data_IF_972920810076
#
_entry.id   IF_972920810076
#
_cell.length_a   1.000
_cell.length_b   1.000
_cell.length_c   1.000
_cell.angle_alpha   90.00
_cell.angle_beta   90.00
_cell.angle_gamma   90.00
#
_symmetry.space_group_name_H-M   'P 1'
#
loop_
_entity.id
_entity.type
_entity.pdbx_description
1 polymer ?
#
# COMPACT_ATOMS: atom_id res chain seq x y z
N UNK A 1 -0.74 1.01 -2.45
CA UNK A 1 0.49 0.40 -1.41
C UNK A 1 -0.55 0.47 -0.12
N UNK A 2 -0.63 -0.16 1.13
CA UNK A 2 -0.49 -0.10 2.17
C UNK A 2 -0.18 -0.05 3.10
N UNK A 3 -0.01 1.42 4.08
CA UNK A 3 0.75 1.90 5.38
C UNK A 3 -0.03 1.52 6.37
N UNK A 4 0.48 1.14 7.55
CA UNK A 4 0.26 1.40 8.57
C UNK A 4 1.38 0.87 9.60
N UNK A 5 1.35 2.20 10.18
CA UNK A 5 2.49 2.77 11.67
C UNK A 5 2.00 1.48 12.80
N UNK A 6 3.15 0.84 13.45
CA UNK A 6 2.41 -0.15 14.38
C UNK A 6 3.60 0.58 15.12
N UNK A 7 4.69 1.45 14.88
CA UNK A 7 5.04 2.24 16.43
C UNK A 7 5.69 3.60 16.01
N UNK A 8 5.39 4.50 16.29
CA UNK A 8 5.63 6.02 15.71
C UNK A 8 5.14 6.50 14.33
N UNK A 9 5.61 7.57 14.30
CA UNK A 9 5.28 8.46 12.95
C UNK A 9 6.37 8.19 11.83
N UNK A 10 5.33 8.52 10.79
CA UNK A 10 6.01 8.64 9.10
C UNK A 10 5.35 10.29 8.48
N UNK A 11 6.50 10.41 7.48
CA UNK A 11 5.65 11.08 6.87
C UNK A 11 5.83 10.80 5.08
N UNK A 12 4.79 10.70 4.55
CA UNK A 12 4.92 10.05 3.66
C UNK A 12 4.62 11.17 2.17
N UNK A 13 5.41 12.01 1.86
CA UNK A 13 5.78 12.95 0.75
C UNK A 13 4.80 12.26 -0.48
N UNK A 14 3.88 12.88 -1.32
CA UNK A 14 3.53 12.52 -2.48
C UNK A 14 3.15 13.92 -3.36
N UNK A 15 3.44 13.91 -4.57
CA UNK A 15 2.86 14.59 -5.87
C UNK A 15 1.57 14.18 -6.24
N UNK A 16 0.41 15.10 -5.14
CA UNK A 16 -1.25 14.57 -6.15
C UNK A 16 -1.58 15.95 -6.67
N UNK A 17 -2.05 15.88 -7.78
CA UNK A 17 -2.31 16.94 -9.02
C UNK A 17 -1.39 18.01 -9.49
N UNK A 18 -0.08 17.47 -9.87
CA UNK A 18 0.74 18.62 -9.95
C UNK A 18 1.68 18.65 -8.71
N UNK A 19 0.82 18.64 -7.47
CA UNK A 19 1.78 19.41 -6.20
C UNK A 19 2.30 18.40 -5.58
N UNK A 20 3.53 18.99 -4.44
CA UNK A 20 3.65 18.35 -3.69
C UNK A 20 2.84 18.55 -1.92
N UNK A 21 2.69 17.38 -1.73
CA UNK A 21 2.05 17.08 -0.50
C UNK A 21 2.76 15.88 0.58
N UNK A 22 2.70 16.82 2.01
CA UNK A 22 3.37 15.54 2.79
C UNK A 22 1.64 15.01 3.83
N UNK A 23 2.02 13.84 3.85
CA UNK A 23 0.77 12.82 4.65
C UNK A 23 1.30 12.31 5.85
N UNK A 24 1.56 12.79 6.86
CA UNK A 24 1.94 12.06 8.38
C UNK A 24 0.69 10.94 8.47
N UNK A 25 1.59 9.82 9.02
CA UNK A 25 0.82 8.67 8.71
C UNK A 25 1.36 8.50 10.75
N UNK A 26 0.15 8.60 11.79
CA UNK A 26 0.77 8.60 13.07
C UNK A 26 0.52 6.95 13.28
N UNK A 27 1.22 6.78 15.05
CA UNK A 27 1.02 5.59 15.35
C UNK A 27 -0.29 4.93 15.50
N UNK A 28 -0.60 3.75 14.82
CA UNK A 28 -2.11 3.17 15.06
C UNK A 28 -2.82 3.53 14.04
N UNK A 29 -2.18 4.55 12.66
CA UNK A 29 -3.32 5.40 11.80
C UNK A 29 -2.76 3.78 10.50
N UNK A 30 -3.70 3.74 9.66
CA UNK A 30 -3.48 3.08 8.25
C UNK A 30 -4.01 3.75 7.26
N UNK A 31 -2.93 4.16 6.25
CA UNK A 31 -3.41 4.52 4.58
C UNK A 31 -2.88 3.86 3.94
N UNK A 32 -3.96 3.94 2.30
CA UNK A 32 -3.83 3.21 1.10
C UNK A 32 -3.97 4.21 0.23
N UNK A 33 -2.38 3.93 -0.52
CA UNK A 33 -2.13 4.98 -1.44
C UNK A 33 -2.37 4.60 -2.69
N UNK A 34 -3.18 4.86 -3.52
CA UNK A 34 -3.55 5.16 -4.71
C UNK A 34 -2.60 4.40 -5.84
N UNK A 35 -3.05 3.45 -6.54
CA UNK A 35 -1.98 3.49 -7.70
C UNK A 35 -1.40 4.45 -8.65
N UNK A 36 -0.41 4.56 -9.16
CA UNK A 36 0.29 5.54 -10.34
C UNK A 36 0.51 7.16 -9.12
N UNK A 37 0.39 7.11 -8.31
CA UNK A 37 1.15 8.51 -6.92
C UNK A 37 2.36 8.23 -6.42
N UNK A 38 3.32 8.82 -7.19
CA UNK A 38 4.73 9.34 -7.18
C UNK A 38 4.95 9.70 -5.37
N UNK A 39 5.25 8.78 -4.62
CA UNK A 39 5.60 8.91 -3.16
C UNK A 39 6.96 8.90 -2.38
N UNK A 40 7.76 9.17 -1.40
CA UNK A 40 8.71 8.85 -0.98
C UNK A 40 8.80 8.85 0.60
N UNK A 41 8.11 7.79 1.19
CA UNK A 41 8.49 7.21 2.51
C UNK A 41 9.59 7.95 3.64
N UNK A 42 9.39 9.15 4.47
CA UNK A 42 10.43 9.40 5.16
C UNK A 42 10.06 8.62 6.56
N UNK A 43 10.74 7.84 7.46
CA UNK A 43 10.78 7.39 8.54
C UNK A 43 12.16 7.79 9.41
N UNK A 44 11.74 7.91 10.80
CA UNK A 44 12.46 8.10 11.69
C UNK A 44 13.12 7.36 12.60
N UNK A 45 13.54 7.57 13.32
CA UNK A 45 14.68 6.64 14.41
C UNK A 45 13.65 5.84 15.28
N UNK A 46 13.57 4.84 15.62
CA UNK A 46 12.55 3.86 16.74
C UNK A 46 11.35 3.60 16.06
N UNK A 47 10.91 4.28 15.07
CA UNK A 47 9.65 3.25 14.05
C UNK A 47 9.31 2.31 13.78
N UNK A 48 8.36 1.32 13.46
CA UNK A 48 8.03 0.45 13.14
C UNK A 48 6.90 0.49 11.95
N UNK A 49 6.86 -0.14 11.13
CA UNK A 49 5.82 0.52 9.78
C UNK A 49 5.87 -0.99 8.98
N UNK A 50 4.36 -0.96 9.00
CA UNK A 50 3.75 -2.46 7.85
C UNK A 50 3.49 -2.01 6.14
N UNK A 51 4.12 -2.16 5.33
CA UNK A 51 3.83 -1.91 4.05
C UNK A 51 3.28 -3.55 3.27
N UNK A 52 1.94 -3.16 2.85
CA UNK A 52 1.95 -4.19 1.82
C UNK A 52 1.32 -4.09 0.46
N UNK A 53 2.08 -4.52 -0.63
CA UNK A 53 2.22 -4.63 -2.33
C UNK A 53 1.63 -5.70 -2.72
N UNK A 54 1.64 -5.92 -3.68
CA UNK A 54 1.61 -7.13 -4.43
C UNK A 54 2.56 -7.14 -5.90
N UNK A 55 3.41 -8.46 -5.80
CA UNK A 55 3.56 -8.80 -7.13
C UNK A 55 3.19 -8.38 -8.35
N UNK A 56 3.92 -7.16 -8.99
CA UNK A 56 3.48 -6.88 -10.58
C UNK A 56 2.90 -7.97 -11.62
N UNK A 57 2.29 -7.02 -12.59
CA UNK A 57 1.85 -8.29 -13.67
C UNK A 57 2.91 -7.74 -14.71
N UNK A 58 3.23 -8.96 -15.68
CA UNK A 58 4.39 -8.93 -16.39
C UNK A 58 4.53 -7.45 -17.20
N UNK A 59 2.97 -7.21 -17.27
CA UNK A 59 2.81 -5.88 -18.16
C UNK A 59 3.12 -4.27 -17.35
N UNK A 60 3.24 -4.07 -16.56
CA UNK A 60 3.22 -3.20 -15.29
C UNK A 60 4.96 -2.71 -15.01
N UNK A 61 5.08 -1.55 -14.87
CA UNK A 61 6.24 -1.06 -14.61
C UNK A 61 6.21 0.02 -13.56
N UNK A 62 7.30 -0.12 -13.08
CA UNK A 62 7.85 0.78 -11.43
C UNK A 62 8.44 1.86 -11.99
N UNK A 63 8.75 3.19 -11.54
CA UNK A 63 9.72 4.09 -11.82
C UNK A 63 10.30 4.70 -10.78
N UNK A 64 11.44 4.83 -10.66
CA UNK A 64 12.05 5.85 -9.68
C UNK A 64 12.28 7.25 -10.22
N UNK A 65 11.74 8.44 -9.53
CA UNK A 65 12.40 9.97 -9.95
C UNK A 65 12.91 10.36 -8.70
N UNK A 66 13.68 11.26 -9.38
CA UNK A 66 14.17 12.46 -8.10
C UNK A 66 13.38 14.01 -8.79
N UNK A 67 13.47 14.89 -8.25
CA UNK A 67 12.93 15.92 -8.79
C UNK A 67 14.16 17.30 -8.66
N UNK A 68 14.31 18.41 -9.29
CA UNK A 68 14.61 19.62 -9.13
C UNK A 68 14.41 20.43 -7.51
N UNK A 69 14.82 20.47 -6.63
CA UNK A 69 14.56 20.96 -5.53
C UNK A 69 12.96 20.44 -4.70
N UNK A 70 12.04 21.37 -4.29
CA UNK A 70 10.65 21.40 -4.27
C UNK A 70 9.80 21.53 -5.09
N UNK A 71 10.66 21.48 -6.29
CA UNK A 71 9.47 21.58 -7.61
C UNK A 71 9.06 20.02 -7.82
N UNK A 72 7.98 19.92 -8.89
CA UNK A 72 7.57 18.87 -9.44
C UNK A 72 8.19 18.55 -10.84
N UNK A 73 9.59 19.36 -11.12
CA UNK A 73 10.27 19.16 -12.43
C UNK A 73 11.25 18.08 -12.02
N UNK A 74 11.37 17.01 -12.96
CA UNK A 74 11.84 15.69 -13.16
C UNK A 74 13.13 15.73 -13.44
N UNK A 75 14.22 16.08 -12.61
CA UNK A 75 15.70 15.62 -12.31
C UNK A 75 16.54 14.08 -12.98
N UNK A 76 15.85 13.14 -12.81
CA UNK A 76 16.49 11.96 -13.06
C UNK A 76 14.73 11.46 -13.09
N UNK A 77 15.13 10.39 -13.46
CA UNK A 77 14.25 9.36 -13.60
C UNK A 77 14.58 7.80 -14.37
N UNK A 78 14.31 6.37 -13.57
CA UNK A 78 14.30 5.44 -14.31
C UNK A 78 13.24 4.58 -14.35
N UNK A 79 12.63 3.27 -15.35
CA UNK A 79 11.30 2.90 -15.72
C UNK A 79 12.26 1.55 -15.94
N UNK A 80 11.67 0.68 -15.10
CA UNK A 80 11.85 -1.04 -15.28
C UNK A 80 10.48 -2.14 -14.18
N UNK A 81 11.11 -3.12 -15.08
CA UNK A 81 9.87 -4.01 -14.38
C UNK A 81 10.43 -4.53 -12.84
N UNK A 82 9.35 -4.60 -11.85
CA UNK A 82 9.88 -5.01 -10.55
C UNK A 82 9.53 -6.35 -10.12
N UNK A 83 10.52 -7.25 -10.11
CA UNK A 83 10.58 -8.12 -9.63
C UNK A 83 10.71 -8.46 -7.73
N UNK A 84 12.24 -7.34 -7.94
CA UNK A 84 12.84 -7.69 -5.86
C UNK A 84 12.72 -6.08 -5.95
N UNK A 85 11.78 -5.03 -5.19
CA UNK A 85 11.93 -4.06 -4.76
C UNK A 85 13.50 -3.11 -4.31
N UNK A 86 12.95 -3.85 -3.09
CA UNK A 86 14.28 -3.89 -2.51
C UNK A 86 15.78 -4.02 -2.85
N UNK A 87 16.21 -5.47 -3.95
CA UNK A 87 17.19 -5.38 -4.73
C UNK A 87 17.65 -4.50 -6.03
N UNK A 88 16.49 -3.94 -7.08
CA UNK A 88 16.80 -3.27 -7.75
C UNK A 88 16.35 -1.80 -7.39
N UNK A 89 16.17 -1.96 -6.90
CA UNK A 89 16.36 -0.12 -6.13
C UNK A 89 17.85 0.45 -6.09
N UNK A 90 18.74 -0.26 -5.33
CA UNK A 90 19.98 0.10 -5.04
C UNK A 90 20.79 0.28 -6.00
N UNK A 91 20.82 -0.43 -7.59
CA UNK A 91 21.69 0.31 -8.01
C UNK A 91 21.57 1.24 -8.90
N UNK A 92 19.58 1.84 -8.75
CA UNK A 92 19.03 2.73 -9.75
C UNK A 92 19.66 4.05 -8.86
N UNK A 93 19.11 3.97 -7.24
CA UNK A 93 19.69 5.16 -6.80
C UNK A 93 21.11 5.16 -6.86
N UNK A 94 21.88 4.75 -6.94
CA UNK A 94 23.80 4.47 -6.81
C UNK A 94 23.92 5.07 -8.51
N UNK A 95 23.37 4.78 -9.76
CA UNK A 95 23.44 5.40 -10.43
C UNK A 95 23.09 7.23 -10.58
N UNK A 96 21.93 7.47 -10.10
CA UNK A 96 21.37 8.69 -9.75
C UNK A 96 22.53 9.31 -9.41
N UNK A 97 23.03 9.46 -7.93
CA UNK A 97 24.39 9.72 -6.93
C UNK A 97 25.55 9.63 -7.47
N UNK A 98 25.79 8.75 -8.94
CA UNK A 98 26.55 9.33 -9.45
C UNK A 98 26.71 9.81 -10.88
N UNK A 99 25.37 10.33 -11.02
CA UNK A 99 24.64 11.32 -12.54
C UNK A 99 25.59 12.48 -12.25
N UNK A 100 25.17 13.33 -13.71
CA UNK A 100 25.47 14.62 -13.66
C UNK A 100 24.44 15.52 -13.19
N UNK A 101 23.05 14.91 -13.56
CA UNK A 101 22.00 15.33 -12.53
C UNK A 101 22.24 15.72 -11.03
N UNK A 102 22.67 14.64 -10.55
CA UNK A 102 23.05 15.02 -8.90
C UNK A 102 23.99 15.63 -8.74
N UNK A 103 25.25 16.19 -9.45
CA UNK A 103 26.30 16.80 -9.16
C UNK A 103 25.87 18.16 -9.89
N UNK A 104 25.07 18.84 -10.81
CA UNK A 104 24.34 19.72 -11.45
C UNK A 104 23.35 20.34 -10.87
N UNK A 105 22.70 19.82 -9.86
CA UNK A 105 20.86 19.49 -10.06
C UNK A 105 19.94 20.06 -11.22
N UNK A 106 20.81 20.01 -11.99
CA UNK A 106 19.46 19.84 -13.31
C UNK A 106 19.74 18.82 -14.22
N UNK A 107 18.31 18.82 -14.94
CA UNK A 107 17.96 17.22 -16.16
C UNK A 107 18.59 17.68 -16.59
N UNK A 108 19.63 16.50 -17.25
CA UNK A 108 19.87 16.38 -18.85
C UNK A 108 19.06 16.29 -20.01
N UNK A 109 19.86 17.37 -20.94
CA UNK A 109 19.11 17.98 -21.69
C UNK A 109 18.90 16.63 -22.74
N UNK A 110 19.31 15.76 -23.10
CA UNK A 110 19.99 14.88 -23.92
C UNK A 110 19.17 13.49 -23.59
N UNK A 111 18.11 12.95 -22.14
CA UNK A 111 17.62 12.07 -21.27
C UNK A 111 16.01 12.82 -21.66
N UNK A 112 15.31 11.60 -22.36
CA UNK A 112 13.62 11.89 -22.86
C UNK A 112 12.74 11.51 -21.87
N UNK A 113 12.56 12.29 -20.33
CA UNK A 113 11.87 12.15 -19.15
C UNK A 113 10.52 11.74 -20.16
N UNK A 114 9.90 10.86 -19.54
CA UNK A 114 8.70 10.19 -19.52
C UNK A 114 7.56 11.17 -19.54
N UNK A 115 6.65 11.74 -20.39
CA UNK A 115 5.48 12.78 -19.84
C UNK A 115 4.48 12.48 -18.97
N UNK A 116 4.64 12.35 -18.18
CA UNK A 116 3.38 11.23 -17.28
C UNK A 116 2.44 12.23 -16.79
N UNK A 117 1.62 12.75 -17.00
CA UNK A 117 0.71 13.74 -16.53
C UNK A 117 -0.61 12.65 -16.00
N UNK A 118 -0.03 12.24 -14.91
CA UNK A 118 -0.67 10.64 -14.46
C UNK A 118 -2.34 11.74 -13.91
N UNK A 119 -3.46 11.50 -13.92
CA UNK A 119 -4.68 12.06 -13.34
C UNK A 119 -4.41 11.19 -12.17
N UNK A 120 -5.04 11.92 -10.80
CA UNK A 120 -4.82 11.11 -9.29
C UNK A 120 -6.65 11.31 -9.31
N UNK A 121 -6.71 9.73 -8.84
CA UNK A 121 -8.28 9.63 -8.23
C UNK A 121 -8.05 9.93 -6.72
N UNK A 122 -8.23 10.40 -5.86
CA UNK A 122 -8.17 10.99 -4.80
C UNK A 122 -7.94 9.70 -3.27
N UNK A 123 -6.78 10.56 -2.79
CA UNK A 123 -6.36 9.01 -1.56
C UNK A 123 -7.13 9.38 -0.60
N UNK A 124 -7.10 7.96 -0.20
CA UNK A 124 -7.97 7.64 0.73
C UNK A 124 -7.42 7.56 2.35
N UNK A 125 -7.57 8.20 3.25
CA UNK A 125 -7.07 8.07 4.44
C UNK A 125 -7.90 7.56 5.95
N UNK A 126 -7.43 6.87 7.03
CA UNK A 126 -8.27 6.32 7.68
C UNK A 126 -7.34 6.72 9.14
N UNK A 127 -8.33 7.65 9.44
CA UNK A 127 -7.65 7.85 10.84
C UNK A 127 -7.84 7.05 11.74
N UNK A 128 -6.76 7.18 12.75
CA UNK A 128 -6.82 6.47 13.97
C UNK A 128 -8.07 6.46 14.60
N UNK A 129 -8.90 7.15 14.66
CA UNK A 129 -10.66 6.97 15.14
C UNK A 129 -11.30 6.36 14.44
N UNK A 130 -10.91 6.53 12.44
CA UNK A 130 -11.73 5.36 12.19
C UNK A 130 -11.44 3.87 12.35
N UNK A 131 -10.35 3.69 12.72
CA UNK A 131 -9.86 2.30 12.92
C UNK A 131 -10.35 1.92 14.06
N UNK A 132 -10.12 2.51 15.09
CA UNK A 132 -11.00 2.55 16.82
C UNK A 132 -12.68 2.27 16.31
N UNK A 133 -12.93 3.41 15.87
CA UNK A 133 -14.83 3.25 15.44
C UNK A 133 -14.66 1.90 14.67
N UNK A 134 -13.96 1.25 13.79
CA UNK A 134 -13.95 0.16 12.84
C UNK A 134 -14.06 -0.90 13.83
N UNK A 135 -12.76 -0.94 14.59
CA UNK A 135 -12.80 -2.01 15.88
C UNK A 135 -14.11 -2.30 17.15
N UNK A 136 -14.73 -0.93 16.75
CA UNK A 136 -15.89 -1.02 18.33
C UNK A 136 -17.36 -0.84 17.78
N UNK A 137 -17.28 -0.77 16.13
CA UNK A 137 -18.53 -0.82 15.56
C UNK A 137 -19.02 -2.14 14.31
N UNK A 138 -17.39 -3.01 14.87
CA UNK A 138 -18.02 -4.12 14.73
C UNK A 138 -18.66 -4.64 15.51
N UNK A 139 -20.16 -4.38 15.47
CA UNK A 139 -21.14 -5.00 16.62
C UNK A 139 -21.63 -6.35 16.44
N UNK A 140 -21.07 -7.26 17.58
CA UNK A 140 -21.42 -8.29 17.67
C UNK A 140 -22.11 -9.49 17.68
N UNK A 141 -23.28 -9.25 16.48
CA UNK A 141 -24.74 -10.05 15.73
C UNK A 141 -24.52 -9.75 14.71
N UNK A 142 -24.12 -9.58 13.65
CA UNK A 142 -23.70 -10.19 12.09
C UNK A 142 -22.92 -10.27 11.99
N UNK A 143 -22.92 -11.64 11.02
CA UNK A 143 -22.16 -11.99 9.64
C UNK A 143 -22.33 -11.16 8.67
N UNK A 144 -21.74 -10.01 8.71
CA UNK A 144 -21.83 -8.98 8.12
C UNK A 144 -20.62 -8.35 7.48
N UNK A 145 -19.88 -9.29 6.70
CA UNK A 145 -18.04 -8.63 5.73
C UNK A 145 -18.38 -7.22 5.82
N UNK A 146 -18.29 -6.15 6.74
CA UNK A 146 -17.91 -4.69 6.34
C UNK A 146 -16.80 -4.46 5.70
N UNK A 147 -16.89 -3.98 4.45
CA UNK A 147 -15.77 -3.62 3.54
C UNK A 147 -15.06 -1.93 4.07
N UNK A 148 -13.78 -2.09 4.45
CA UNK A 148 -13.52 -0.90 4.90
C UNK A 148 -12.70 0.30 3.56
N UNK A 149 -12.62 -0.52 2.87
CA UNK A 149 -12.51 0.45 1.48
C UNK A 149 -13.16 0.05 0.72
N UNK A 150 -13.50 1.60 0.00
CA UNK A 150 -14.68 1.35 -1.13
C UNK A 150 -14.18 0.76 -2.43
N UNK A 151 -15.12 0.01 -3.19
CA UNK A 151 -14.56 -0.31 -4.84
C UNK A 151 -13.55 0.23 -5.52
N UNK A 152 -13.30 1.98 -5.35
CA UNK A 152 -12.45 2.71 -5.76
C UNK A 152 -10.72 1.84 -6.30
N UNK A 153 -10.59 0.69 -5.31
CA UNK A 153 -8.86 0.51 -4.90
C UNK A 153 -9.01 -0.80 -5.66
N UNK A 154 -7.73 -1.24 -5.61
CA UNK A 154 -7.41 -2.90 -6.32
C UNK A 154 -7.31 -3.46 -4.94
N UNK A 155 -7.18 -2.69 -3.67
CA UNK A 155 -7.05 -3.28 -2.24
C UNK A 155 -8.10 -3.60 -1.64
N UNK A 156 -8.42 -4.75 -1.36
CA UNK A 156 -10.04 -4.57 -0.50
C UNK A 156 -9.06 -5.42 0.98
N UNK A 157 -10.29 -4.24 1.90
CA UNK A 157 -9.75 -4.78 3.17
C UNK A 157 -11.37 -5.08 3.37
N UNK A 158 -11.22 -6.39 4.43
CA UNK A 158 -12.50 -6.88 5.08
C UNK A 158 -12.41 -7.14 6.55
N UNK A 159 -13.39 -6.50 7.46
CA UNK A 159 -13.67 -6.52 8.57
C UNK A 159 -14.02 -7.85 9.02
N UNK A 160 -13.37 -8.79 10.23
CA UNK A 160 -14.29 -9.71 10.38
C UNK A 160 -14.11 -9.55 11.98
N UNK A 161 -15.54 -10.15 12.59
CA UNK A 161 -16.13 -10.27 13.54
C UNK A 161 -15.71 -12.08 14.04
N UNK A 162 -16.81 -12.61 15.76
CA UNK A 162 -16.58 -13.65 15.30
C UNK A 162 -17.18 -14.55 14.91
N UNK A 163 -17.23 -15.92 14.03
CA UNK A 163 -17.77 -17.09 13.21
C UNK A 163 -17.02 -17.50 12.73
N UNK A 164 -17.66 -18.44 11.64
CA UNK A 164 -17.07 -19.23 10.50
C UNK A 164 -16.93 -18.76 9.64
N UNK A 165 -15.28 -18.64 8.41
CA UNK A 165 -15.78 -18.34 7.50
C UNK A 165 -15.25 -19.71 6.02
N UNK A 166 -16.51 -20.30 5.77
CA UNK A 166 -16.29 -21.85 5.15
C UNK A 166 -15.56 -21.16 3.72
N UNK A 167 -14.51 -22.19 3.10
CA UNK A 167 -13.97 -22.53 1.86
C UNK A 167 -14.02 -21.32 0.67
N UNK A 168 -13.49 -19.99 1.41
CA UNK A 168 -13.67 -19.17 0.95
C UNK A 168 -12.27 -19.26 0.03
N UNK A 169 -12.41 -18.75 -1.39
CA UNK A 169 -11.11 -19.18 -2.16
C UNK A 169 -10.73 -17.64 -2.98
N UNK A 170 -10.24 -16.87 -2.65
CA UNK A 170 -9.31 -15.79 -3.34
C UNK A 170 -8.38 -16.19 -4.77
N UNK A 171 -8.74 -15.22 -5.18
CA UNK A 171 -7.23 -15.12 -7.00
C UNK A 171 -6.12 -14.47 -6.46
N UNK A 172 -6.00 -14.10 -5.15
CA UNK A 172 -4.33 -13.45 -5.05
C UNK A 172 -4.33 -14.01 -4.17
N UNK A 173 -3.01 -13.23 -3.14
CA UNK A 173 -2.66 -13.58 -1.34
C UNK A 173 -3.45 -12.55 -0.83
N UNK A 174 -3.90 -13.10 0.22
CA UNK A 174 -4.37 -12.47 1.33
C UNK A 174 -3.43 -12.78 2.26
N UNK A 175 -3.29 -11.55 3.29
CA UNK A 175 -2.63 -11.56 4.75
C UNK A 175 -3.90 -11.14 5.52
N UNK A 176 -4.02 -11.95 6.44
CA UNK A 176 -4.76 -12.28 7.31
C UNK A 176 -4.37 -11.47 8.79
N UNK A 177 -4.55 -10.63 9.42
CA UNK A 177 -4.52 -9.62 11.13
C UNK A 177 -5.58 -9.95 11.87
N UNK A 178 -5.07 -10.93 12.64
CA UNK A 178 -6.01 -11.16 13.79
C UNK A 178 -5.48 -9.89 15.13
N UNK A 179 -6.17 -9.03 15.34
CA UNK A 179 -5.66 -7.81 16.00
C UNK A 179 -6.56 -7.81 17.34
N UNK A 180 -7.57 -8.88 18.14
CA UNK A 180 -7.80 -9.64 19.07
C UNK A 180 -8.21 -10.83 18.76
N UNK A 181 -7.70 -11.45 18.94
CA UNK A 181 -8.62 -12.91 18.91
C UNK A 181 -7.17 -14.43 19.79
N UNK A 182 -7.89 -15.46 20.00
CA UNK A 182 -7.36 -16.72 20.00
C UNK A 182 -8.05 -17.67 18.70
N UNK A 183 -7.58 -17.89 17.96
CA UNK A 183 -7.82 -18.82 16.47
C UNK A 183 -7.45 -19.86 16.93
N UNK A 184 -8.95 -20.69 16.55
CA UNK A 184 -8.74 -22.20 17.04
C UNK A 184 -8.34 -22.96 15.41
N UNK A 185 -8.28 -22.64 14.28
CA UNK A 185 -8.26 -23.07 13.17
C UNK A 185 -7.86 -22.43 11.68
N UNK A 186 -6.92 -22.42 11.22
CA UNK A 186 -6.93 -21.79 10.00
C UNK A 186 -6.23 -22.72 9.24
N UNK A 187 -7.29 -23.46 8.84
CA UNK A 187 -7.20 -24.44 7.38
C UNK A 187 -6.64 -23.74 6.14
N UNK A 188 -5.21 -23.65 5.90
CA UNK A 188 -4.70 -23.32 3.96
C UNK A 188 -4.64 -24.62 3.58
N UNK A 189 -5.45 -24.83 2.35
CA UNK A 189 -4.88 -25.81 1.20
C UNK A 189 -4.32 -25.39 -0.22
N UNK A 190 -2.92 -25.07 -0.51
CA UNK A 190 -1.99 -24.28 -1.00
C UNK A 190 -2.17 -24.79 -2.27
N UNK A 191 -2.85 -25.75 -2.59
CA UNK A 191 -3.70 -26.40 -3.62
C UNK A 191 -4.59 -25.64 -4.38
N UNK A 192 -5.50 -25.24 -3.58
CA UNK A 192 -6.82 -24.52 -4.07
C UNK A 192 -7.19 -22.89 -3.54
N UNK A 193 -6.18 -22.36 -2.90
CA UNK A 193 -6.38 -20.92 -1.93
C UNK A 193 -7.52 -21.16 -1.13
N UNK A 194 -7.82 -22.04 -1.22
CA UNK A 194 -8.53 -22.05 -0.52
C UNK A 194 -8.96 -22.20 1.27
N UNK A 195 -9.52 -21.50 2.38
CA UNK A 195 -9.33 -21.53 3.54
C UNK A 195 -10.45 -21.37 4.05
N UNK A 196 -10.33 -22.26 5.18
CA UNK A 196 -11.34 -21.97 6.48
C UNK A 196 -10.91 -21.40 8.15
N UNK A 197 -11.85 -20.55 8.21
CA UNK A 197 -11.06 -19.53 9.58
C UNK A 197 -12.46 -19.57 10.18
N UNK A 198 -11.88 -20.21 11.73
CA UNK A 198 -12.99 -20.46 13.02
C UNK A 198 -12.44 -19.14 13.65
N UNK A 199 -13.39 -18.24 14.31
CA UNK A 199 -13.14 -17.25 15.11
C UNK A 199 -13.62 -16.88 16.29
N UNK A 200 -13.53 -16.77 17.45
CA UNK A 200 -13.75 -16.78 18.85
C UNK A 200 -14.76 -15.51 19.16
N UNK A 201 -15.43 -15.51 19.98
CA UNK A 201 -16.42 -14.38 20.30
C UNK A 201 -15.75 -13.23 20.32
N UNK A 202 -14.32 -12.75 21.23
CA UNK A 202 -13.61 -11.98 21.20
C UNK A 202 -13.12 -11.40 19.64
N UNK A 203 -13.39 -12.03 18.13
CA UNK A 203 -12.40 -12.13 17.40
C UNK A 203 -13.04 -10.74 16.73
N UNK A 204 -11.52 -9.76 16.56
CA UNK A 204 -11.38 -8.76 15.67
C UNK A 204 -10.37 -9.13 14.60
N UNK A 205 -10.64 -9.07 13.15
CA UNK A 205 -9.72 -9.48 11.94
C UNK A 205 -9.47 -8.31 10.91
N UNK A 206 -8.73 -8.47 10.29
CA UNK A 206 -8.69 -8.08 8.89
C UNK A 206 -8.10 -9.15 7.95
N UNK A 207 -8.71 -9.02 6.92
CA UNK A 207 -8.46 -9.85 5.62
C UNK A 207 -7.77 -8.62 4.76
N UNK A 208 -6.87 -8.54 4.05
CA UNK A 208 -6.30 -7.84 3.21
C UNK A 208 -5.83 -8.68 2.04
N UNK A 209 -6.40 -8.04 0.77
CA UNK A 209 -6.27 -8.57 -0.51
C UNK A 209 -5.58 -7.80 -1.32
N UNK A 210 -4.59 -8.32 -2.74
CA UNK A 210 -4.67 -7.12 -3.53
C UNK A 210 -5.00 -7.65 -5.05
N UNK A 211 -6.04 -7.58 -5.03
CA UNK A 211 -6.26 -8.76 -6.44
C UNK A 211 -6.03 -7.65 -7.75
N UNK A 212 -5.38 -8.12 -8.84
CA UNK A 212 -4.88 -6.87 -10.09
C UNK A 212 -6.17 -7.03 -11.42
N UNK A 213 -7.04 -8.35 -10.96
CA UNK A 213 -8.06 -7.76 -11.65
C UNK A 213 -9.22 -6.96 -11.19
N UNK A 214 -9.07 -6.15 -10.13
CA UNK A 214 -9.54 -5.20 -9.18
C UNK A 214 -9.16 -4.02 -9.59
N UNK A 215 -7.74 -3.95 -10.65
CA UNK A 215 -7.45 -2.54 -11.17
C UNK A 215 -8.11 -1.85 -11.84
N UNK A 216 -8.25 -0.72 -11.60
CA UNK A 216 -8.88 0.11 -12.52
C UNK A 216 -8.53 0.39 -13.70
N UNK A 217 -9.29 0.38 -14.86
CA UNK A 217 -8.73 1.11 -16.21
C UNK A 217 -8.97 2.38 -15.95
N UNK A 218 -7.81 2.82 -17.12
CA UNK A 218 -7.51 3.98 -17.11
C UNK A 218 -8.28 5.41 -17.88
#
# INVERSE_FOLDING_TARGET
>A
QLFYQVKGDMCLKIIENGKQRDIVIQEGEMFLLPARIPHSPQRYANTVGLVIERERLKTEIDGLRYYVGESTNVLFEKWFHCEDLGTQLIPIIQEFFNSRQYQTGKPNPAEVLSGSSLRVISSLFISRNQYENTKRNVNFNVCKNNTIFYEYFSVKIESYGPGTTEKSKKNSDIWIWQLVCASSHLLTNEFMFQYCWKRTEECVALCIAQDPKRKQPY
#
